data_IF_338875460568
#
_entry.id   IF_338875460568
#
_cell.length_a   1.000
_cell.length_b   1.000
_cell.length_c   1.000
_cell.angle_alpha   90.00
_cell.angle_beta   90.00
_cell.angle_gamma   90.00
#
_symmetry.space_group_name_H-M   'P 1'
#
loop_
_entity.id
_entity.type
_entity.pdbx_description
1 polymer ?
#
# COMPACT_ATOMS: atom_id res chain seq x y z
N UNK A 1 64.55 12.00 34.46
CA UNK A 1 63.90 11.61 34.80
C UNK A 1 62.15 12.39 35.01
N UNK A 2 61.16 11.47 34.49
CA UNK A 2 59.80 12.37 33.70
C UNK A 2 60.21 12.62 32.40
N UNK A 3 59.72 11.29 31.13
CA UNK A 3 59.00 11.82 29.64
C UNK A 3 57.66 11.61 30.21
N UNK A 4 56.64 12.27 30.30
CA UNK A 4 55.35 12.70 29.88
C UNK A 4 54.37 11.42 29.14
N UNK A 5 53.76 10.86 29.55
CA UNK A 5 53.04 10.03 29.02
C UNK A 5 51.34 10.19 28.44
N UNK A 6 51.85 10.98 27.22
CA UNK A 6 50.34 11.66 26.53
C UNK A 6 49.49 10.21 26.50
N UNK A 7 48.34 9.57 27.54
CA UNK A 7 47.63 9.28 27.23
C UNK A 7 46.20 9.45 25.80
N UNK A 8 46.35 9.02 25.05
CA UNK A 8 45.69 9.65 23.12
C UNK A 8 44.27 8.48 23.98
N UNK A 9 43.65 9.18 24.60
CA UNK A 9 41.82 8.90 24.99
C UNK A 9 41.11 9.56 24.11
N UNK A 10 41.15 9.10 22.82
CA UNK A 10 39.97 9.83 21.90
C UNK A 10 39.49 8.79 20.86
N UNK A 11 40.45 7.51 20.49
CA UNK A 11 39.40 6.59 19.54
C UNK A 11 38.61 5.89 20.45
N UNK A 12 37.34 6.62 20.02
CA UNK A 12 36.18 5.87 20.36
C UNK A 12 35.89 4.90 19.25
N UNK A 13 35.94 3.44 20.18
CA UNK A 13 35.16 1.94 18.88
C UNK A 13 34.59 2.45 17.43
N UNK A 14 35.19 2.57 16.31
CA UNK A 14 35.08 2.61 15.35
C UNK A 14 34.62 0.85 14.82
N UNK A 15 34.20 -0.09 15.18
CA UNK A 15 34.36 -1.73 15.03
C UNK A 15 33.68 -1.26 13.72
N UNK A 16 34.01 -1.44 12.79
CA UNK A 16 33.88 -2.08 11.23
C UNK A 16 32.11 -2.87 11.52
N UNK A 17 31.55 -2.13 11.42
CA UNK A 17 30.11 -3.28 11.47
C UNK A 17 30.14 -4.01 10.11
N UNK A 18 30.69 -5.41 10.35
CA UNK A 18 31.29 -6.30 9.23
C UNK A 18 29.43 -6.59 8.09
N UNK A 19 29.75 -6.03 6.78
CA UNK A 19 28.80 -6.55 6.35
C UNK A 19 28.08 -7.83 6.24
N UNK A 20 27.52 -8.34 6.67
CA UNK A 20 26.64 -9.75 7.14
C UNK A 20 25.76 -10.43 5.64
N UNK A 21 26.60 -10.42 4.41
CA UNK A 21 25.99 -11.01 3.69
C UNK A 21 25.82 -12.49 3.64
N UNK A 22 24.72 -12.92 4.16
CA UNK A 22 24.03 -14.03 4.20
C UNK A 22 23.33 -15.00 3.27
N UNK A 23 23.20 -15.95 2.49
CA UNK A 23 22.47 -16.80 1.82
C UNK A 23 22.30 -18.29 2.69
N UNK A 24 20.67 -18.27 3.36
CA UNK A 24 20.04 -19.19 4.08
C UNK A 24 18.91 -19.93 3.40
N UNK A 25 18.95 -21.14 3.42
CA UNK A 25 18.19 -22.41 3.04
C UNK A 25 17.27 -22.67 4.22
N UNK A 26 16.46 -22.75 4.32
CA UNK A 26 15.78 -23.24 5.72
C UNK A 26 14.51 -24.04 5.28
N UNK A 27 13.54 -24.30 6.43
CA UNK A 27 12.19 -25.29 6.04
C UNK A 27 11.79 -24.23 5.16
N UNK A 28 11.80 -22.42 5.92
CA UNK A 28 10.94 -21.74 5.23
C UNK A 28 10.85 -20.59 4.07
N UNK A 29 11.99 -21.20 2.97
CA UNK A 29 12.56 -20.83 2.20
C UNK A 29 13.70 -20.45 2.00
N UNK A 30 14.06 -19.70 0.80
CA UNK A 30 15.36 -19.03 0.70
C UNK A 30 15.21 -17.55 1.17
N UNK A 31 16.25 -17.28 2.46
CA UNK A 31 16.58 -15.75 2.81
C UNK A 31 18.34 -15.55 1.89
N UNK A 32 17.89 -13.90 2.01
CA UNK A 32 19.22 -13.45 1.12
C UNK A 32 19.42 -12.47 2.40
N UNK A 33 20.09 -12.28 2.98
CA UNK A 33 20.38 -10.77 3.85
C UNK A 33 21.58 -10.11 3.23
N UNK A 34 21.42 -9.08 3.50
CA UNK A 34 22.54 -8.49 3.18
C UNK A 34 22.90 -6.57 3.83
N UNK A 35 23.68 -6.37 4.36
CA UNK A 35 23.70 -4.87 5.16
C UNK A 35 22.52 -4.51 6.27
N UNK A 36 21.93 -5.71 6.95
CA UNK A 36 20.27 -5.42 7.07
C UNK A 36 19.06 -5.09 6.73
N UNK A 37 19.11 -5.80 5.27
CA UNK A 37 18.43 -5.88 4.79
C UNK A 37 18.12 -7.39 4.03
N UNK A 38 17.37 -7.77 4.34
CA UNK A 38 16.62 -9.33 4.11
C UNK A 38 15.33 -9.63 2.93
N UNK A 39 15.38 -10.67 2.07
CA UNK A 39 14.64 -11.40 0.95
C UNK A 39 13.79 -12.73 1.38
N UNK A 40 13.31 -12.95 1.63
CA UNK A 40 12.91 -14.12 1.90
C UNK A 40 11.65 -14.51 1.13
N UNK A 41 12.06 -15.76 0.29
CA UNK A 41 11.59 -16.34 -0.62
C UNK A 41 10.99 -17.67 -0.10
N UNK A 42 9.92 -17.72 0.20
CA UNK A 42 8.85 -18.68 0.89
C UNK A 42 8.20 -19.52 0.01
N UNK A 43 7.28 -20.29 0.54
CA UNK A 43 6.00 -20.76 -0.05
C UNK A 43 4.87 -20.32 -0.03
N UNK A 44 4.87 -19.07 0.52
CA UNK A 44 4.01 -17.79 0.72
C UNK A 44 4.42 -16.54 0.11
N UNK A 45 5.37 -16.98 -0.69
CA UNK A 45 5.56 -15.15 -1.29
C UNK A 45 6.55 -14.95 -1.27
N UNK A 46 7.36 -13.70 -1.34
CA UNK A 46 8.52 -12.41 -1.42
C UNK A 46 8.35 -11.38 -0.39
N UNK A 47 9.22 -11.36 0.57
CA UNK A 47 9.44 -10.61 1.73
C UNK A 47 10.66 -10.08 1.77
N UNK A 48 10.27 -8.71 1.54
CA UNK A 48 11.83 -7.53 1.90
C UNK A 48 11.62 -6.99 2.51
N UNK A 49 12.74 -7.20 3.67
CA UNK A 49 12.53 -6.12 5.13
C UNK A 49 13.99 -5.59 4.95
N UNK A 50 13.84 -4.33 4.37
CA UNK A 50 14.64 -3.36 4.11
C UNK A 50 14.99 -3.05 5.60
N UNK A 51 16.53 -2.79 6.53
CA UNK A 51 16.87 -2.68 7.56
C UNK A 51 16.29 -1.31 8.02
N UNK A 52 16.50 -0.61 9.29
CA UNK A 52 16.43 0.66 9.92
C UNK A 52 16.92 1.88 9.13
N UNK A 53 17.68 1.83 8.27
CA UNK A 53 18.50 2.70 7.96
C UNK A 53 17.63 3.67 6.19
N UNK A 54 16.90 4.93 6.96
CA UNK A 54 16.35 5.81 6.32
C UNK A 54 16.83 5.58 4.52
N UNK A 55 15.78 5.39 3.66
CA UNK A 55 15.66 5.96 2.14
C UNK A 55 15.74 7.34 2.19
N UNK A 56 17.22 7.60 2.62
CA UNK A 56 17.92 9.28 1.76
C UNK A 56 17.06 9.66 0.60
N UNK A 57 16.45 10.21 0.27
CA UNK A 57 16.22 11.23 -1.30
C UNK A 57 17.31 11.38 -2.05
N UNK A 58 18.61 10.52 -2.34
CA UNK A 58 19.25 10.62 -3.19
C UNK A 58 18.54 11.03 -4.76
N UNK A 59 18.85 11.34 -5.51
CA UNK A 59 18.68 11.43 -7.13
C UNK A 59 18.82 10.12 -7.68
N UNK A 60 18.20 9.01 -7.63
CA UNK A 60 18.77 7.85 -8.14
C UNK A 60 18.56 7.56 -9.70
N UNK A 61 19.88 7.00 -10.52
CA UNK A 61 19.96 6.34 -11.88
C UNK A 61 18.77 5.42 -11.50
N UNK A 62 18.22 5.53 -12.39
CA UNK A 62 16.46 4.22 -12.99
C UNK A 62 16.92 3.03 -13.07
N UNK A 63 18.17 2.33 -12.84
CA UNK A 63 18.01 1.15 -13.28
C UNK A 63 18.14 -0.09 -11.53
N UNK A 64 18.18 1.11 -10.57
CA UNK A 64 18.54 0.56 -9.41
C UNK A 64 17.03 0.39 -8.32
N UNK A 65 16.08 -0.26 -8.48
CA UNK A 65 14.94 -0.22 -7.32
C UNK A 65 14.57 1.01 -6.43
N UNK A 66 13.70 2.17 -7.31
CA UNK A 66 13.29 3.33 -6.88
C UNK A 66 12.06 2.92 -6.16
N UNK A 67 12.25 2.16 -4.74
CA UNK A 67 11.18 2.34 -3.95
C UNK A 67 11.12 3.14 -3.10
N UNK A 68 10.06 4.38 -3.58
CA UNK A 68 9.71 5.50 -2.95
C UNK A 68 8.48 5.11 -1.95
N UNK A 69 8.37 4.15 -2.01
CA UNK A 69 7.59 3.68 -0.83
C UNK A 69 7.00 1.79 -0.76
N UNK A 70 7.71 1.71 0.19
CA UNK A 70 6.82 0.30 -0.12
C UNK A 70 7.25 -0.19 2.38
N UNK A 71 5.98 0.16 3.01
CA UNK A 71 5.44 -0.45 4.48
C UNK A 71 4.64 -0.60 4.61
N UNK A 72 4.63 -2.14 4.84
CA UNK A 72 3.27 -2.53 5.18
C UNK A 72 3.63 -3.44 6.19
N UNK A 73 2.90 -3.15 7.34
CA UNK A 73 2.60 -3.63 8.55
C UNK A 73 0.43 -3.43 8.10
N UNK A 74 0.38 -4.36 7.55
CA UNK A 74 -1.43 -4.66 7.98
C UNK A 74 -1.47 -4.75 9.44
N UNK A 75 -1.98 -3.78 9.93
CA UNK A 75 -2.28 -3.93 11.19
C UNK A 75 -3.51 -4.84 11.88
N UNK A 76 -3.43 -6.07 10.96
CA UNK A 76 -5.18 -7.14 11.40
C UNK A 76 -5.38 -7.76 10.35
N UNK A 77 -5.27 -7.22 8.75
CA UNK A 77 -6.12 -5.70 8.23
C UNK A 77 -6.37 -6.16 6.56
N UNK A 78 -7.16 -5.94 5.90
CA UNK A 78 -7.88 -6.66 4.46
C UNK A 78 -6.37 -6.66 3.54
N UNK A 79 -5.56 -7.71 3.66
CA UNK A 79 -4.18 -7.10 3.71
C UNK A 79 -3.55 -6.66 1.94
N UNK A 80 -4.19 -5.90 2.06
CA UNK A 80 -3.14 -4.47 1.36
C UNK A 80 -3.90 -4.59 -0.24
N UNK A 81 -4.53 -3.26 -0.45
CA UNK A 81 -4.94 -2.74 -1.60
C UNK A 81 -4.36 -1.49 -1.36
N UNK A 82 -3.19 -0.34 -2.32
CA UNK A 82 -3.08 0.71 -1.95
C UNK A 82 -4.14 1.51 -2.70
N UNK A 83 -5.07 2.12 -2.06
CA UNK A 83 -6.04 3.58 -2.59
C UNK A 83 -5.88 4.90 -2.24
N UNK A 84 -5.08 4.88 -2.90
CA UNK A 84 -4.42 6.33 -3.05
C UNK A 84 -4.64 6.68 -5.04
N UNK A 85 -6.08 6.89 -5.13
CA UNK A 85 -5.63 7.65 -6.31
C UNK A 85 -6.02 7.27 -7.34
N UNK A 86 -6.24 5.77 -7.71
CA UNK A 86 -6.14 5.47 -9.11
C UNK A 86 -6.92 4.06 -9.07
N UNK A 87 -8.45 3.76 -9.29
CA UNK A 87 -9.12 3.23 -9.57
C UNK A 87 -9.25 1.74 -9.02
N UNK A 88 -10.26 1.46 -8.29
CA UNK A 88 -10.39 0.38 -7.47
C UNK A 88 -11.48 -0.50 -8.38
N UNK A 89 -11.39 -1.86 -8.61
CA UNK A 89 -11.84 -2.96 -9.71
C UNK A 89 -12.17 -4.15 -8.85
N UNK A 90 -13.82 -4.36 -8.98
CA UNK A 90 -14.07 -5.55 -8.18
C UNK A 90 -14.24 -6.28 -9.11
N UNK A 91 -13.88 -7.57 -9.20
CA UNK A 91 -14.34 -9.00 -10.27
C UNK A 91 -15.56 -9.06 -9.89
N UNK A 92 -16.38 -10.03 -11.44
CA UNK A 92 -17.45 -10.16 -11.52
C UNK A 92 -17.75 -11.72 -10.08
N UNK A 93 -19.15 -11.51 -9.75
CA UNK A 93 -19.44 -12.51 -8.55
C UNK A 93 -18.89 -12.17 -7.67
N UNK A 94 -18.25 -11.11 -7.27
CA UNK A 94 -17.31 -11.25 -5.59
C UNK A 94 -18.24 -10.01 -4.87
N UNK A 95 -17.99 -10.32 -3.34
CA UNK A 95 -18.39 -9.32 -2.18
C UNK A 95 -17.37 -8.40 -2.23
N UNK A 96 -17.24 -7.15 -2.57
CA UNK A 96 -16.45 -6.14 -2.80
C UNK A 96 -16.41 -5.05 -2.16
N UNK A 97 -16.04 -4.69 -0.69
CA UNK A 97 -16.31 -3.35 0.28
C UNK A 97 -14.68 -2.40 0.46
N UNK A 98 -15.08 -1.33 0.02
CA UNK A 98 -14.08 -0.52 -0.58
C UNK A 98 -14.45 0.95 -0.11
N UNK A 99 -13.26 1.53 0.67
CA UNK A 99 -13.41 2.52 1.98
C UNK A 99 -11.96 3.52 0.96
N UNK A 100 -12.56 5.13 0.92
CA UNK A 100 -12.15 6.19 0.13
C UNK A 100 -11.76 6.72 1.20
N UNK A 101 -11.01 7.44 2.13
CA UNK A 101 -11.36 7.98 3.30
C UNK A 101 -10.87 9.83 2.59
N UNK A 102 -9.98 9.16 1.76
CA UNK A 102 -9.17 10.80 1.06
C UNK A 102 -9.80 11.17 -0.11
N UNK A 103 -10.57 10.62 -0.66
CA UNK A 103 -11.71 10.73 -1.64
C UNK A 103 -11.06 10.84 -3.26
N UNK A 104 -11.41 11.26 -4.46
CA UNK A 104 -10.56 11.11 -5.85
C UNK A 104 -10.78 9.45 -6.18
N UNK A 105 -11.57 8.69 -5.68
CA UNK A 105 -11.50 6.99 -6.08
C UNK A 105 -12.66 7.20 -7.47
N UNK A 106 -11.47 6.16 -8.22
CA UNK A 106 -12.95 5.82 -9.48
C UNK A 106 -13.24 4.07 -8.79
N UNK A 107 -13.68 3.87 -8.96
CA UNK A 107 -14.70 2.01 -8.64
C UNK A 107 -15.69 1.76 -9.49
N UNK A 108 -15.23 0.50 -9.73
CA UNK A 108 -15.69 -0.32 -10.95
C UNK A 108 -16.23 -1.73 -10.70
N UNK A 109 -17.21 -1.46 -10.81
CA UNK A 109 -18.13 -3.10 -10.56
C UNK A 109 -18.23 -3.88 -11.75
N UNK A 110 -17.69 -4.72 -11.72
CA UNK A 110 -18.32 -5.68 -13.05
C UNK A 110 -19.34 -6.40 -12.62
N UNK A 111 -19.57 -6.87 -13.64
CA UNK A 111 -21.56 -7.51 -14.07
C UNK A 111 -21.19 -8.85 -12.76
N UNK A 112 -22.77 -8.82 -12.55
CA UNK A 112 -23.05 -9.50 -10.99
C UNK A 112 -22.31 -9.03 -9.86
N UNK A 113 -21.00 -8.51 -9.49
CA UNK A 113 -20.38 -7.96 -8.35
C UNK A 113 -21.26 -7.42 -7.10
N UNK A 114 -21.20 -7.88 -6.15
CA UNK A 114 -22.14 -6.92 -5.11
C UNK A 114 -20.74 -6.05 -4.49
N UNK A 115 -21.01 -4.49 -4.80
CA UNK A 115 -20.16 -3.60 -4.20
C UNK A 115 -21.11 -2.94 -3.28
N UNK A 116 -19.78 -2.55 -2.30
CA UNK A 116 -20.39 -1.79 -1.21
C UNK A 116 -18.92 -0.29 -0.82
N UNK A 117 -19.20 0.64 -1.61
CA UNK A 117 -18.17 1.26 -1.63
C UNK A 117 -18.68 2.87 -0.56
N UNK A 118 -17.18 3.61 0.31
CA UNK A 118 -17.83 4.21 0.80
C UNK A 118 -16.62 4.88 0.70
N UNK A 119 -17.20 6.82 0.53
CA UNK A 119 -16.26 7.94 -0.14
C UNK A 119 -16.88 9.05 0.92
N UNK A 120 -15.67 9.34 2.07
CA UNK A 120 -16.18 10.17 2.81
C UNK A 120 -15.13 11.18 2.54
N UNK A 121 -13.67 11.40 1.63
CA UNK A 121 -13.46 12.50 1.43
C UNK A 121 -13.88 13.34 -0.53
N UNK A 122 -15.16 12.73 -0.70
CA UNK A 122 -15.79 13.43 -1.70
C UNK A 122 -15.23 12.93 -3.02
N UNK A 123 -15.88 13.49 -4.18
CA UNK A 123 -15.23 13.47 -5.78
C UNK A 123 -14.82 11.97 -6.22
N UNK A 124 -15.55 10.96 -5.23
CA UNK A 124 -15.51 9.27 -6.03
C UNK A 124 -16.33 9.71 -6.94
N UNK A 125 -15.99 8.72 -7.78
CA UNK A 125 -16.60 7.96 -9.19
C UNK A 125 -17.34 6.47 -8.90
N UNK A 126 -18.51 5.96 -8.62
CA UNK A 126 -18.34 4.45 -8.83
C UNK A 126 -19.35 4.58 -10.31
N UNK A 127 -18.77 3.15 -10.94
CA UNK A 127 -19.54 2.70 -12.25
C UNK A 127 -19.84 1.12 -12.09
N UNK A 128 -21.39 0.95 -12.29
CA UNK A 128 -21.73 -0.57 -12.48
C UNK A 128 -22.22 -1.05 -13.18
N UNK A 129 -21.56 -2.55 -13.85
CA UNK A 129 -22.02 -2.58 -14.63
C UNK A 129 -23.14 -3.86 -14.76
N UNK A 130 -23.82 -3.85 -15.98
CA UNK A 130 -25.25 -4.96 -16.27
C UNK A 130 -25.19 -5.71 -15.11
N UNK A 131 -26.68 -6.48 -13.90
CA UNK A 131 -26.66 -7.34 -13.05
C UNK A 131 -25.88 -7.16 -11.80
N UNK A 132 -24.65 -6.07 -11.98
CA UNK A 132 -24.16 -5.75 -10.38
C UNK A 132 -25.04 -5.06 -9.54
N UNK A 133 -24.79 -5.30 -7.93
CA UNK A 133 -25.70 -4.78 -6.89
C UNK A 133 -24.73 -3.82 -6.17
N UNK A 134 -25.33 -2.17 -6.43
CA UNK A 134 -23.96 -1.76 -6.30
C UNK A 134 -24.45 -0.44 -4.85
N UNK A 135 -23.90 -0.19 -3.50
CA UNK A 135 -24.22 0.62 -2.68
C UNK A 135 -23.27 1.51 -2.54
N UNK A 136 -23.51 2.94 -2.57
CA UNK A 136 -22.60 3.77 -2.71
C UNK A 136 -23.10 4.61 -1.47
N UNK A 137 -21.83 4.62 -0.87
CA UNK A 137 -22.47 6.42 0.54
C UNK A 137 -20.59 7.12 0.32
N UNK A 138 -21.45 8.43 0.04
CA UNK A 138 -20.74 9.44 -0.36
C UNK A 138 -20.95 10.88 0.97
N UNK A 139 -20.24 10.61 2.01
CA UNK A 139 -20.75 11.61 2.96
C UNK A 139 -19.55 12.95 2.61
N UNK A 140 -18.74 12.89 1.66
CA UNK A 140 -17.60 14.14 0.98
C UNK A 140 -18.12 15.34 0.41
N UNK A 141 -19.31 14.46 -0.32
CA UNK A 141 -20.03 15.41 -1.74
C UNK A 141 -19.09 15.11 -2.54
N UNK A 142 -19.25 15.92 -3.75
CA UNK A 142 -19.46 15.62 -5.26
C UNK A 142 -19.03 14.32 -5.78
N UNK A 143 -19.92 13.73 -5.67
CA UNK A 143 -19.39 12.10 -5.95
C UNK A 143 -20.52 11.95 -7.44
N UNK A 144 -19.97 10.88 -7.92
CA UNK A 144 -20.91 10.31 -9.64
C UNK A 144 -20.77 8.98 -9.46
N UNK A 145 -21.92 8.47 -9.53
CA UNK A 145 -22.20 7.23 -9.61
C UNK A 145 -23.46 6.90 -11.02
N UNK A 146 -22.45 6.44 -12.23
CA UNK A 146 -23.34 5.86 -12.85
C UNK A 146 -23.46 4.11 -13.22
N UNK A 147 -24.61 3.44 -13.27
CA UNK A 147 -25.64 2.25 -13.48
C UNK A 147 -25.95 2.02 -14.78
N UNK A 148 -25.51 1.09 -15.67
CA UNK A 148 -25.63 -0.04 -16.81
C UNK A 148 -26.56 -0.85 -16.58
N UNK A 149 -27.79 -1.02 -16.83
CA UNK A 149 -28.62 -1.88 -16.38
C UNK A 149 -28.62 -2.69 -14.76
N UNK A 150 -27.93 -1.99 -14.01
CA UNK A 150 -27.38 -2.10 -12.54
C UNK A 150 -28.37 -2.13 -11.44
N UNK A 151 -28.73 -2.35 -9.97
CA UNK A 151 -29.24 -2.56 -9.03
C UNK A 151 -28.23 -1.24 -8.29
N UNK A 152 -28.55 0.09 -8.46
CA UNK A 152 -27.97 0.57 -7.37
C UNK A 152 -28.59 1.25 -6.23
N UNK A 153 -28.08 1.70 -5.52
CA UNK A 153 -28.27 2.64 -4.63
C UNK A 153 -27.12 3.82 -3.93
N UNK A 154 -27.55 4.96 -3.83
CA UNK A 154 -26.57 5.69 -3.69
C UNK A 154 -27.25 6.81 -2.10
N UNK A 155 -26.38 6.82 -1.06
CA UNK A 155 -26.45 7.66 -0.04
C UNK A 155 -25.29 9.17 -0.35
N UNK A 156 -26.04 10.09 -0.48
CA UNK A 156 -25.09 11.09 -0.62
C UNK A 156 -25.60 12.45 0.67
N UNK A 157 -24.26 12.72 1.74
CA UNK A 157 -24.84 13.74 2.75
C UNK A 157 -23.60 14.30 2.65
N UNK A 158 -22.98 14.65 1.82
CA UNK A 158 -22.05 16.15 1.60
C UNK A 158 -22.75 16.65 0.72
N UNK A 159 -23.80 16.27 -0.33
CA UNK A 159 -24.17 17.46 -1.43
C UNK A 159 -23.71 17.23 -2.84
N UNK A 160 -23.82 18.17 -3.90
CA UNK A 160 -23.25 17.56 -5.40
C UNK A 160 -23.20 16.41 -6.08
N UNK A 161 -24.04 15.31 -5.80
CA UNK A 161 -23.74 13.95 -6.00
C UNK A 161 -24.67 13.89 -7.07
N UNK A 162 -24.59 12.90 -7.66
CA UNK A 162 -24.77 12.92 -9.06
C UNK A 162 -24.92 11.60 -9.81
N UNK A 163 -26.07 11.03 -9.65
CA UNK A 163 -26.22 9.72 -10.18
C UNK A 163 -27.26 9.49 -11.66
N UNK A 164 -26.34 8.48 -12.10
CA UNK A 164 -26.61 8.57 -13.98
C UNK A 164 -27.76 7.05 -13.69
N UNK A 165 -28.21 6.95 -14.24
CA UNK A 165 -29.22 5.10 -14.56
C UNK A 165 -29.36 5.34 -15.86
#
# INVERSE_FOLDING_TARGET
MAIALVVLQGCQDITPKTPTTAVKVNQGGLEVQAEGTSVLVGSKGIEVNAGAEKLANSPLDQDRIAAFAINVKSATDPSVRTLSGDSVKCGGDENCQMACPQGNCAVVCEANATCVASCSGGRCAQTCQPGANCTFTCSGGACEQSCEDASCRTTCSGGGCKTKN
#
